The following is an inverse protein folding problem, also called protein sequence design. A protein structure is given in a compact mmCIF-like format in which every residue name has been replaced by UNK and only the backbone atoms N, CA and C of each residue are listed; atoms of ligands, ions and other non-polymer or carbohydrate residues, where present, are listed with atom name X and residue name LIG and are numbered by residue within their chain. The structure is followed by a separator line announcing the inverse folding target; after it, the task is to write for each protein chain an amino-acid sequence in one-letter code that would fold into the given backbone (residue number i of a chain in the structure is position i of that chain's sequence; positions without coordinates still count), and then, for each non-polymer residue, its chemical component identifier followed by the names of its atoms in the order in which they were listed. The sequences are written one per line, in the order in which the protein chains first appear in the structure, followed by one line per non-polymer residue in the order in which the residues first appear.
data_IF_340262840371
#
_entry.id   IF_340262840371
#
_cell.length_a   1.000
_cell.length_b   1.000
_cell.length_c   1.000
_cell.angle_alpha   90.00
_cell.angle_beta   90.00
_cell.angle_gamma   90.00
#
_symmetry.space_group_name_H-M   'P 1'
#
loop_
_entity.id
_entity.type
_entity.pdbx_description
1 polymer ?
#
# COMPACT_ATOMS: atom_id res chain seq x y z
N UNK A 1 -50.63 -83.74 23.47
CA UNK A 1 -51.45 -82.36 23.26
C UNK A 1 -51.18 -81.41 23.95
N UNK A 2 -51.32 -81.97 25.48
CA UNK A 2 -50.78 -80.52 26.39
C UNK A 2 -49.33 -79.86 26.78
N UNK A 3 -48.49 -81.27 26.92
CA UNK A 3 -47.14 -81.15 27.30
C UNK A 3 -46.40 -80.04 25.67
N UNK A 4 -47.09 -80.39 24.48
CA UNK A 4 -46.39 -79.61 23.39
C UNK A 4 -47.10 -78.18 23.17
N UNK A 5 -48.18 -78.37 23.67
CA UNK A 5 -48.49 -76.35 23.92
C UNK A 5 -47.88 -75.98 24.72
N UNK A 6 -47.68 -76.12 25.90
CA UNK A 6 -46.87 -75.84 26.76
C UNK A 6 -45.15 -75.24 26.57
N UNK A 7 -44.90 -76.22 25.73
CA UNK A 7 -43.35 -76.42 25.29
C UNK A 7 -43.46 -75.28 24.13
N UNK A 8 -44.45 -75.15 23.18
CA UNK A 8 -44.33 -74.05 22.24
C UNK A 8 -44.58 -72.66 23.05
N UNK A 9 -45.64 -72.32 24.12
CA UNK A 9 -45.78 -71.27 24.84
C UNK A 9 -45.02 -71.00 25.34
N UNK A 10 -43.99 -71.58 25.92
CA UNK A 10 -42.06 -71.30 26.42
C UNK A 10 -41.65 -70.91 25.15
N UNK A 11 -41.39 -71.80 24.22
CA UNK A 11 -40.76 -70.89 23.32
C UNK A 11 -41.16 -69.64 22.18
N UNK A 12 -42.24 -69.10 22.57
CA UNK A 12 -42.80 -68.69 21.79
C UNK A 12 -42.16 -67.27 22.81
N UNK A 13 -42.66 -66.79 24.10
CA UNK A 13 -42.07 -66.06 25.09
C UNK A 13 -40.73 -66.14 24.89
N UNK A 14 -39.89 -67.10 25.08
CA UNK A 14 -38.23 -66.71 24.49
C UNK A 14 -38.28 -65.93 23.17
N UNK A 15 -38.67 -66.19 22.30
CA UNK A 15 -38.84 -65.44 21.02
C UNK A 15 -39.26 -64.16 21.08
N UNK A 16 -40.28 -64.22 21.78
CA UNK A 16 -40.46 -62.60 22.18
C UNK A 16 -40.14 -61.61 23.21
N UNK A 17 -39.22 -62.23 24.23
CA UNK A 17 -38.06 -61.44 24.63
C UNK A 17 -36.81 -61.52 23.69
N UNK A 18 -36.52 -62.17 23.09
CA UNK A 18 -35.58 -62.40 21.99
C UNK A 18 -35.73 -61.04 20.84
N UNK A 19 -37.29 -60.79 20.48
CA UNK A 19 -37.87 -59.75 20.25
C UNK A 19 -37.42 -58.42 20.46
N UNK A 20 -38.00 -58.34 21.77
CA UNK A 20 -37.66 -57.30 22.37
C UNK A 20 -36.42 -56.98 22.59
N UNK A 21 -35.55 -57.70 23.32
CA UNK A 21 -33.93 -57.18 23.11
C UNK A 21 -33.17 -56.91 21.91
N UNK A 22 -33.38 -57.41 20.58
CA UNK A 22 -33.11 -56.96 19.61
C UNK A 22 -33.69 -55.88 18.99
N UNK A 23 -35.21 -55.28 19.59
CA UNK A 23 -35.68 -54.05 19.33
C UNK A 23 -34.70 -53.07 20.04
N UNK A 24 -34.54 -52.75 21.14
CA UNK A 24 -33.67 -52.27 22.08
C UNK A 24 -32.74 -52.43 21.25
N UNK A 25 -31.54 -52.90 20.98
CA UNK A 25 -30.40 -53.43 20.26
C UNK A 25 -30.34 -52.25 18.94
N UNK A 26 -31.61 -52.03 17.97
CA UNK A 26 -31.66 -51.58 16.77
C UNK A 26 -32.18 -50.09 17.12
N UNK A 27 -32.85 -50.10 18.20
CA UNK A 27 -33.25 -48.48 18.62
C UNK A 27 -31.94 -47.62 19.23
N UNK A 28 -31.06 -48.66 20.03
CA UNK A 28 -29.51 -47.87 20.51
C UNK A 28 -28.70 -48.02 19.23
N UNK A 29 -28.55 -48.80 18.66
CA UNK A 29 -27.64 -48.96 17.07
C UNK A 29 -28.09 -47.58 16.37
N UNK A 30 -28.83 -47.45 16.20
CA UNK A 30 -29.65 -45.94 15.48
C UNK A 30 -29.30 -44.69 16.23
N UNK A 31 -29.78 -44.88 17.32
CA UNK A 31 -29.29 -44.03 18.36
C UNK A 31 -27.88 -43.45 17.88
N UNK A 32 -27.09 -44.39 18.29
CA UNK A 32 -25.03 -44.06 17.91
C UNK A 32 -25.36 -44.00 16.43
N UNK A 33 -25.88 -44.69 15.67
CA UNK A 33 -25.50 -43.91 14.06
C UNK A 33 -25.80 -42.48 14.11
N UNK A 34 -27.07 -41.96 14.70
CA UNK A 34 -27.33 -40.54 13.97
C UNK A 34 -26.19 -39.89 14.77
N UNK A 35 -25.88 -40.18 16.12
CA UNK A 35 -24.78 -39.44 16.64
C UNK A 35 -23.42 -39.82 16.16
N UNK A 36 -22.91 -40.48 15.13
CA UNK A 36 -21.96 -40.44 14.63
C UNK A 36 -21.93 -39.71 12.90
N UNK A 37 -23.22 -39.70 12.34
CA UNK A 37 -23.44 -38.87 11.33
C UNK A 37 -23.35 -37.48 11.48
N UNK A 38 -24.19 -37.03 12.74
CA UNK A 38 -23.88 -35.87 13.46
C UNK A 38 -22.69 -35.12 13.58
N UNK A 39 -22.05 -35.90 14.28
CA UNK A 39 -20.19 -35.75 14.42
C UNK A 39 -19.13 -35.41 13.33
N UNK A 40 -19.49 -36.60 12.19
CA UNK A 40 -18.69 -36.49 10.88
C UNK A 40 -19.50 -35.45 10.38
N UNK A 41 -20.27 -34.86 10.06
CA UNK A 41 -20.79 -33.43 9.60
C UNK A 41 -20.65 -32.33 9.97
N UNK A 42 -20.37 -32.52 11.54
CA UNK A 42 -19.66 -31.09 12.64
C UNK A 42 -17.83 -31.31 11.99
N UNK A 43 -17.52 -32.31 11.90
CA UNK A 43 -15.63 -32.63 11.30
C UNK A 43 -15.88 -31.98 9.91
N UNK A 44 -16.45 -32.20 9.35
CA UNK A 44 -16.43 -32.10 7.71
C UNK A 44 -16.63 -30.51 7.97
N UNK A 45 -17.89 -30.22 8.54
CA UNK A 45 -18.20 -28.35 8.67
C UNK A 45 -16.46 -27.64 8.99
N UNK A 46 -15.96 -28.05 9.59
CA UNK A 46 -14.68 -27.76 10.41
C UNK A 46 -13.51 -27.57 9.82
N UNK A 47 -13.40 -28.68 8.93
CA UNK A 47 -12.38 -29.12 7.85
C UNK A 47 -12.59 -28.17 6.75
N UNK A 48 -13.99 -27.62 5.91
CA UNK A 48 -14.00 -27.03 5.02
C UNK A 48 -13.57 -25.69 5.46
N UNK A 49 -13.72 -25.40 6.57
CA UNK A 49 -13.59 -23.91 7.55
C UNK A 49 -12.24 -23.31 7.64
N UNK A 50 -11.51 -24.82 7.93
CA UNK A 50 -10.15 -24.72 8.09
C UNK A 50 -9.25 -24.87 6.93
N UNK A 51 -10.31 -24.95 5.65
CA UNK A 51 -9.59 -24.60 4.19
C UNK A 51 -9.64 -23.77 3.58
N UNK A 52 -10.72 -23.09 4.18
CA UNK A 52 -11.45 -21.59 3.34
C UNK A 52 -10.15 -20.57 4.47
N UNK A 53 -9.87 -20.78 5.87
CA UNK A 53 -9.70 -19.88 6.54
C UNK A 53 -7.88 -20.26 5.98
N UNK A 54 -7.01 -20.98 5.69
CA UNK A 54 -6.35 -21.34 5.05
C UNK A 54 -5.74 -20.67 3.91
N UNK A 55 -6.87 -20.83 2.35
CA UNK A 55 -6.40 -20.28 1.55
C UNK A 55 -6.49 -18.52 1.76
N UNK A 56 -7.07 -18.45 2.37
CA UNK A 56 -7.66 -17.14 3.17
C UNK A 56 -6.21 -16.36 3.66
N UNK A 57 -5.66 -16.92 4.76
CA UNK A 57 -4.45 -16.50 5.22
C UNK A 57 -3.14 -16.42 4.06
N UNK A 58 -3.22 -17.80 3.16
CA UNK A 58 -2.10 -17.56 2.59
C UNK A 58 -2.26 -16.39 1.18
N UNK A 59 -3.52 -16.45 0.48
CA UNK A 59 -4.02 -15.04 0.03
C UNK A 59 -3.42 -13.57 0.50
N UNK A 60 -3.93 -13.16 2.11
CA UNK A 60 -3.38 -12.28 2.78
C UNK A 60 -1.71 -11.83 2.90
N UNK A 61 -0.99 -13.21 2.83
CA UNK A 61 0.63 -13.79 3.02
C UNK A 61 1.13 -12.94 1.92
N UNK A 62 0.16 -13.34 0.82
CA UNK A 62 0.89 -12.63 -0.54
C UNK A 62 0.48 -11.27 -0.81
N UNK A 63 -0.40 -10.73 -0.27
CA UNK A 63 -1.03 -8.99 -0.46
C UNK A 63 0.46 -8.60 0.57
N UNK A 64 0.32 -9.01 1.39
CA UNK A 64 1.50 -8.93 2.58
C UNK A 64 2.50 -7.84 2.04
N UNK A 65 3.42 -9.33 1.76
CA UNK A 65 4.45 -9.70 0.51
C UNK A 65 4.75 -8.39 -0.46
N UNK A 66 4.04 -8.46 -1.29
CA UNK A 66 3.57 -7.46 -2.13
C UNK A 66 3.69 -5.93 -1.97
N UNK A 67 2.78 -5.66 -0.87
CA UNK A 67 2.55 -4.23 -0.03
C UNK A 67 3.96 -3.81 0.11
N UNK A 68 4.69 -4.77 0.79
CA UNK A 68 6.66 -4.46 1.62
C UNK A 68 7.42 -4.48 0.62
N UNK A 69 7.27 -5.04 -0.81
CA UNK A 69 7.42 -4.60 -2.16
C UNK A 69 7.44 -3.67 -2.68
N UNK A 70 6.42 -3.12 -2.51
CA UNK A 70 5.97 -1.94 -3.42
C UNK A 70 6.41 -0.64 -2.05
N UNK A 71 6.37 -0.56 -0.98
CA UNK A 71 6.97 0.24 0.33
C UNK A 71 8.77 0.32 -0.08
N UNK A 72 8.69 -1.06 0.16
CA UNK A 72 10.65 -0.64 -0.31
C UNK A 72 10.34 0.01 -1.65
N UNK A 73 10.08 0.24 -2.97
CA UNK A 73 10.45 0.83 -3.87
C UNK A 73 9.98 2.16 -3.67
N UNK A 74 8.78 2.31 -3.18
CA UNK A 74 7.99 3.67 -3.00
C UNK A 74 9.18 4.35 -2.36
N UNK A 75 9.96 3.73 -1.06
CA UNK A 75 10.94 4.54 -0.48
C UNK A 75 12.20 4.77 -0.74
N UNK A 76 12.63 3.49 -1.66
CA UNK A 76 13.98 4.02 -2.39
C UNK A 76 13.51 5.13 -3.55
N UNK A 77 12.60 5.37 -4.03
CA UNK A 77 11.94 6.58 -4.88
C UNK A 77 12.15 7.76 -4.34
N UNK A 78 11.72 7.51 -2.86
CA UNK A 78 11.21 8.90 -2.29
C UNK A 78 12.88 9.33 -1.95
N UNK A 79 13.70 8.73 -1.47
CA UNK A 79 15.06 8.82 -1.05
C UNK A 79 15.95 9.70 -2.35
N UNK A 80 15.95 8.62 -3.67
CA UNK A 80 16.30 9.66 -4.87
C UNK A 80 15.97 10.68 -5.07
N UNK A 81 14.28 10.78 -5.04
CA UNK A 81 14.02 12.29 -5.34
C UNK A 81 14.05 13.39 -4.69
N UNK A 82 14.52 12.97 -2.97
CA UNK A 82 15.12 13.55 -1.83
C UNK A 82 16.55 14.20 -2.17
N UNK A 83 17.29 13.43 -2.63
CA UNK A 83 18.36 13.42 -3.36
C UNK A 83 18.53 14.89 -4.60
N UNK A 84 18.22 14.52 -4.86
CA UNK A 84 17.62 15.11 -6.42
C UNK A 84 16.86 16.56 -5.88
N UNK A 85 16.46 16.73 -5.22
CA UNK A 85 15.83 18.10 -4.80
C UNK A 85 16.76 18.72 -4.55
N UNK A 86 17.46 18.03 -3.03
CA UNK A 86 18.57 19.10 -2.57
C UNK A 86 19.62 19.39 -3.64
N UNK A 87 19.85 18.48 -4.44
CA UNK A 87 20.84 18.81 -5.85
C UNK A 87 20.72 20.21 -6.29
N UNK A 88 18.56 20.58 -6.84
CA UNK A 88 18.66 20.98 -7.67
C UNK A 88 18.45 22.63 -6.56
N UNK A 89 18.25 22.47 -5.45
CA UNK A 89 17.84 23.47 -4.32
C UNK A 89 19.22 24.30 -3.87
N UNK A 90 20.57 23.03 -3.99
CA UNK A 90 21.80 23.89 -4.31
C UNK A 90 22.26 24.71 -5.26
N UNK A 91 21.95 24.11 -6.30
CA UNK A 91 22.12 24.39 -7.58
C UNK A 91 21.33 26.16 -7.86
N UNK A 92 20.02 26.22 -7.73
CA UNK A 92 19.44 26.90 -7.11
C UNK A 92 19.76 28.23 -6.56
N UNK A 93 20.24 27.85 -5.42
CA UNK A 93 20.85 29.00 -4.30
C UNK A 93 22.23 29.67 -5.28
N UNK A 94 22.88 28.78 -5.46
CA UNK A 94 23.93 29.40 -6.18
C UNK A 94 23.98 30.37 -7.82
N UNK A 95 22.38 29.73 -8.63
CA UNK A 95 22.58 30.80 -9.88
C UNK A 95 21.51 32.08 -9.44
N UNK A 96 20.93 31.96 -8.01
CA UNK A 96 20.42 33.18 -7.51
C UNK A 96 21.25 34.00 -7.00
N UNK A 97 22.66 33.58 -6.53
CA UNK A 97 24.04 34.49 -6.29
C UNK A 97 24.21 34.72 -6.97
N UNK A 98 24.47 34.53 -8.05
CA UNK A 98 25.37 34.69 -9.70
C UNK A 98 24.35 35.87 -10.24
N UNK A 99 22.99 35.58 -10.08
CA UNK A 99 21.91 37.03 -10.87
C UNK A 99 21.90 38.13 -10.08
N UNK A 100 22.39 37.62 -8.32
CA UNK A 100 22.23 38.83 -7.71
C UNK A 100 23.90 39.73 -8.04
N UNK A 101 24.55 38.85 -8.00
CA UNK A 101 25.96 39.63 -8.55
C UNK A 101 26.07 39.99 -9.90
N UNK A 102 25.42 39.63 -11.04
CA UNK A 102 25.56 40.13 -12.02
C UNK A 102 24.71 41.32 -12.04
N UNK A 103 23.23 41.23 -11.57
CA UNK A 103 22.29 42.31 -11.48
C UNK A 103 23.33 43.77 -10.69
N UNK A 104 24.04 43.46 -10.19
CA UNK A 104 25.03 44.56 -9.22
C UNK A 104 25.96 44.55 -10.14
N UNK A 105 26.77 44.64 -11.00
CA UNK A 105 27.75 44.64 -11.79
C UNK A 105 26.84 45.35 -13.13
N UNK A 106 25.32 44.86 -13.43
CA UNK A 106 24.89 45.85 -14.28
C UNK A 106 24.92 47.09 -13.92
N UNK A 107 24.20 47.18 -12.75
CA UNK A 107 23.81 48.43 -11.91
C UNK A 107 25.31 49.52 -11.72
N UNK A 108 26.43 48.68 -11.69
CA UNK A 108 27.80 49.75 -11.35
C UNK A 108 27.84 50.22 -13.24
N UNK A 109 28.09 49.12 -14.29
CA UNK A 109 28.20 49.95 -15.21
C UNK A 109 27.12 50.55 -16.00
N UNK A 110 26.09 50.36 -15.40
CA UNK A 110 25.01 51.57 -16.05
C UNK A 110 25.44 52.80 -15.18
N UNK A 111 25.42 52.87 -13.99
CA UNK A 111 26.19 54.34 -13.52
C UNK A 111 27.50 54.66 -13.94
N UNK A 112 28.60 54.18 -14.60
CA UNK A 112 29.56 54.52 -15.54
C UNK A 112 29.43 55.03 -16.58
N UNK A 113 28.29 54.64 -17.30
CA UNK A 113 28.34 54.99 -18.64
C UNK A 113 27.44 55.97 -18.31
N UNK A 114 26.02 56.48 -17.65
CA UNK A 114 26.22 57.53 -17.14
C UNK A 114 26.48 59.08 -16.66
N UNK A 115 27.80 58.44 -16.26
CA UNK A 115 28.21 59.26 -16.06
C UNK A 115 29.82 59.83 -17.16
N UNK A 116 30.00 58.94 -17.54
CA UNK A 116 30.83 58.71 -18.89
C UNK A 116 29.72 59.92 -20.06
N UNK A 117 28.69 59.36 -19.98
CA UNK A 117 27.56 60.28 -20.96
C UNK A 117 27.23 61.69 -20.69
N UNK A 118 27.51 61.75 -19.35
CA UNK A 118 27.18 63.32 -18.43
C UNK A 118 29.05 64.03 -19.08
N UNK A 119 29.75 63.09 -19.10
CA UNK A 119 31.20 64.05 -19.16
C UNK A 119 31.19 64.53 -20.76
N UNK A 120 30.96 63.52 -21.83
CA UNK A 120 30.65 63.34 -23.09
C UNK A 120 30.33 64.45 -23.55
N UNK A 121 28.84 64.94 -23.09
CA UNK A 121 27.59 65.71 -22.88
C UNK A 121 28.29 67.22 -22.80
N UNK A 122 28.84 67.19 -21.60
CA UNK A 122 30.11 67.97 -21.39
C UNK A 122 30.59 69.00 -22.06
N UNK A 123 32.05 67.85 -22.71
CA UNK A 123 32.73 68.24 -23.42
C UNK A 123 32.22 68.68 -24.56
N UNK A 124 31.40 68.15 -25.13
CA UNK A 124 30.73 68.32 -26.14
C UNK A 124 29.97 69.91 -26.37
N UNK A 125 29.17 70.02 -25.47
CA UNK A 125 28.57 71.72 -25.14
C UNK A 125 30.39 72.85 -25.10
N UNK A 126 31.23 72.61 -24.39
CA UNK A 126 32.39 73.18 -24.30
C UNK A 126 32.98 73.46 -25.63
N UNK A 127 32.92 72.17 -26.45
CA UNK A 127 33.90 72.44 -27.63
C UNK A 127 32.66 73.34 -28.77
N UNK A 128 31.42 72.98 -28.70
CA UNK A 128 30.90 73.80 -29.23
C UNK A 128 31.01 75.43 -29.02
N UNK A 129 30.68 75.94 -27.66
CA UNK A 129 30.94 77.32 -27.82
C UNK A 129 32.30 77.82 -27.73
N UNK A 130 33.26 76.98 -27.54
CA UNK A 130 34.30 77.35 -28.23
C UNK A 130 34.70 77.53 -29.62
N UNK A 131 34.11 76.91 -30.67
CA UNK A 131 33.65 76.89 -31.73
C UNK A 131 32.78 78.05 -32.12
N UNK A 132 31.78 78.32 -31.39
CA UNK A 132 31.29 79.44 -31.78
C UNK A 132 31.69 80.59 -31.39
N UNK A 133 32.86 80.76 -30.43
CA UNK A 133 33.25 82.13 -29.86
C UNK A 133 33.91 81.95 -30.93
N UNK A 134 35.09 81.32 -31.59
CA UNK A 134 36.37 81.28 -32.78
C UNK A 134 35.03 81.74 -34.53
N UNK A 135 34.05 81.43 -34.69
CA UNK A 135 33.06 81.80 -35.63
C UNK A 135 33.10 83.41 -35.53
N UNK A 136 32.67 83.96 -34.41
CA UNK A 136 32.17 85.25 -33.95
C UNK A 136 33.24 86.37 -34.07
N UNK A 137 34.67 85.83 -34.32
CA UNK A 137 35.64 86.78 -34.14
C UNK A 137 36.15 87.00 -35.92
#
# INVERSE_FOLDING_TARGET
AEAQNKKLDHELMQKDQEIVSLTHKIANLEADLDKAESKLSEAKGAKDEEESHRSTSETLQRKVSLLESELDNAEKQLRETTDKLRQVDVKAEHFERQVTRVESERDSWEKKYEEANEKYNASKRELEEVVQAMESI
#
